data_IF_536900904076
#
_entry.id   IF_536900904076
#
_cell.length_a   1.000
_cell.length_b   1.000
_cell.length_c   1.000
_cell.angle_alpha   90.00
_cell.angle_beta   90.00
_cell.angle_gamma   90.00
#
_symmetry.space_group_name_H-M   'P 1'
#
loop_
_entity.id
_entity.type
_entity.pdbx_description
1 polymer ?
#
# COMPACT_ATOMS: atom_id res chain seq x y z
N UNK A 1 -11.65 2.63 14.65
CA UNK A 1 -12.17 1.96 12.82
C UNK A 1 -13.15 1.23 13.06
N UNK A 2 -13.60 1.27 11.84
CA UNK A 2 -14.75 -0.37 11.59
C UNK A 2 -14.09 -1.50 12.03
N UNK A 3 -14.51 -2.42 12.58
CA UNK A 3 -13.62 -3.76 12.84
C UNK A 3 -12.84 -4.20 13.29
N UNK A 4 -11.97 -2.88 14.12
CA UNK A 4 -10.71 -2.71 14.84
C UNK A 4 -10.92 -3.95 15.67
N UNK A 5 -11.79 -4.73 16.89
CA UNK A 5 -11.75 -4.97 17.69
C UNK A 5 -11.20 -6.35 16.95
N UNK A 6 -12.24 -6.68 15.95
CA UNK A 6 -11.75 -8.18 15.15
C UNK A 6 -10.23 -8.10 14.90
N UNK A 7 -9.88 -7.49 13.87
CA UNK A 7 -8.55 -6.77 13.07
C UNK A 7 -7.65 -7.11 14.79
N UNK A 8 -8.16 -6.89 15.74
CA UNK A 8 -6.88 -6.68 17.28
C UNK A 8 -6.98 -8.02 17.42
N UNK A 9 -8.20 -9.27 17.67
CA UNK A 9 -8.09 -10.30 17.81
C UNK A 9 -7.23 -11.09 16.75
N UNK A 10 -7.26 -11.18 16.01
CA UNK A 10 -6.76 -11.84 14.60
C UNK A 10 -5.26 -11.74 14.27
N UNK A 11 -4.64 -10.38 14.72
CA UNK A 11 -3.18 -9.77 14.62
C UNK A 11 -2.99 -9.53 15.93
N UNK A 12 -3.32 -10.22 16.79
CA UNK A 12 -2.19 -10.06 18.52
C UNK A 12 -0.34 -10.82 18.48
N UNK A 13 0.20 -10.08 18.18
CA UNK A 13 1.49 -10.10 17.82
C UNK A 13 2.02 -8.95 19.25
N UNK A 14 3.58 -9.16 19.50
CA UNK A 14 3.92 -8.80 21.01
C UNK A 14 4.57 -7.06 20.68
N UNK A 15 4.70 -7.04 19.17
CA UNK A 15 5.88 -5.70 18.61
C UNK A 15 4.53 -5.10 18.25
N UNK A 16 3.27 -5.38 17.99
CA UNK A 16 2.51 -4.14 17.61
C UNK A 16 1.59 -3.18 18.54
N UNK A 17 1.72 -2.23 18.17
CA UNK A 17 1.24 -1.22 19.14
C UNK A 17 -0.18 -0.44 18.65
N UNK A 18 -1.41 -0.42 18.96
CA UNK A 18 -2.82 0.21 18.69
C UNK A 18 -3.23 1.13 19.04
N UNK A 19 -3.71 2.07 18.23
CA UNK A 19 -3.69 3.12 18.60
C UNK A 19 -5.65 3.35 17.78
N UNK A 20 -6.06 4.12 19.11
CA UNK A 20 -7.17 4.05 18.00
C UNK A 20 -8.28 5.26 17.47
N UNK A 21 -8.84 5.71 16.37
CA UNK A 21 -9.06 6.78 15.51
C UNK A 21 -10.72 6.74 16.09
N UNK A 22 -10.94 7.53 16.86
CA UNK A 22 -12.45 7.45 17.59
C UNK A 22 -12.33 9.52 17.84
N UNK A 23 -13.28 10.22 16.61
CA UNK A 23 -13.82 9.91 15.26
C UNK A 23 -13.41 9.77 14.31
N UNK A 24 -13.67 9.32 13.25
CA UNK A 24 -12.74 8.67 11.97
C UNK A 24 -13.19 10.27 11.28
N UNK A 25 -12.36 11.35 11.13
CA UNK A 25 -11.88 12.36 10.63
C UNK A 25 -10.65 12.65 9.23
N UNK A 26 -10.54 11.12 8.56
CA UNK A 26 -9.54 10.91 7.63
C UNK A 26 -8.05 10.28 8.10
N UNK A 27 -7.44 10.20 6.67
CA UNK A 27 -6.47 9.43 6.95
C UNK A 27 -5.59 10.43 7.75
N UNK A 28 -4.84 11.34 7.66
CA UNK A 28 -4.25 12.13 8.59
C UNK A 28 -4.56 11.93 10.11
N UNK A 29 -6.06 12.31 10.12
CA UNK A 29 -6.45 12.12 11.68
C UNK A 29 -5.75 10.68 12.18
N UNK A 30 -6.20 9.45 11.43
CA UNK A 30 -5.74 8.22 11.69
C UNK A 30 -4.04 7.83 12.27
N UNK A 31 -2.85 8.59 11.54
CA UNK A 31 -2.06 8.73 11.88
C UNK A 31 -1.47 9.91 12.83
N UNK A 32 -2.38 10.63 13.13
CA UNK A 32 -2.21 11.53 14.43
C UNK A 32 -2.30 10.84 15.50
N UNK A 33 -2.93 9.59 15.70
CA UNK A 33 -3.40 8.87 16.61
C UNK A 33 -2.31 7.65 17.31
N UNK A 34 -1.58 7.98 15.87
CA UNK A 34 -0.37 6.70 16.08
C UNK A 34 1.02 7.61 16.55
N UNK A 35 0.97 8.73 16.62
CA UNK A 35 2.18 9.65 17.15
C UNK A 35 2.90 8.75 18.36
N UNK A 36 2.28 8.46 19.24
CA UNK A 36 2.62 8.37 20.60
C UNK A 36 3.63 7.40 20.53
N UNK A 37 3.58 6.70 19.69
CA UNK A 37 4.22 4.70 19.20
C UNK A 37 4.85 4.78 18.09
N UNK A 38 5.35 6.25 18.02
CA UNK A 38 6.37 6.54 16.73
C UNK A 38 7.74 7.47 17.35
N UNK A 39 8.92 6.69 17.00
CA UNK A 39 9.96 6.87 17.66
C UNK A 39 10.29 8.17 16.63
N UNK A 40 11.14 9.80 17.31
CA UNK A 40 10.99 11.31 16.85
C UNK A 40 12.63 10.64 15.75
N UNK A 41 12.67 9.18 15.93
CA UNK A 41 14.09 9.27 14.37
C UNK A 41 13.80 8.48 13.39
N UNK A 42 14.43 8.47 12.78
CA UNK A 42 14.16 7.32 11.49
C UNK A 42 13.42 7.92 10.34
N UNK A 43 12.63 6.83 9.91
CA UNK A 43 12.14 7.07 8.49
C UNK A 43 10.48 6.29 9.10
N UNK A 44 9.45 7.11 8.88
CA UNK A 44 8.23 6.30 9.17
C UNK A 44 7.36 5.72 7.85
N UNK A 45 7.32 4.41 7.84
CA UNK A 45 6.77 4.15 6.84
C UNK A 45 4.94 3.78 7.17
N UNK A 46 4.09 4.94 6.31
CA UNK A 46 2.66 4.38 6.30
C UNK A 46 2.29 3.68 5.40
N UNK A 47 1.45 2.09 5.63
CA UNK A 47 0.99 1.58 4.50
C UNK A 47 -1.08 1.39 4.98
N UNK A 48 -1.52 0.18 3.93
CA UNK A 48 -2.97 0.80 4.19
C UNK A 48 -3.15 -0.84 4.15
N UNK A 49 -3.91 -1.37 5.20
CA UNK A 49 -4.12 -2.17 5.45
C UNK A 49 -4.98 -3.01 4.29
N UNK A 50 -5.81 -2.71 3.77
CA UNK A 50 -6.51 -3.16 2.20
C UNK A 50 -5.93 -3.15 1.12
N UNK A 51 -4.71 -3.26 0.95
CA UNK A 51 -3.71 -3.28 0.38
C UNK A 51 -2.99 -4.49 0.53
N UNK A 52 -3.33 -5.69 0.20
CA UNK A 52 -2.63 -7.11 0.81
C UNK A 52 -1.56 -7.95 -0.35
N UNK A 53 -1.12 -7.12 -1.48
CA UNK A 53 -0.50 -7.64 -2.03
C UNK A 53 0.83 -6.76 -2.69
N UNK A 54 0.84 -5.69 -1.92
CA UNK A 54 2.24 -4.98 -1.70
C UNK A 54 3.32 -5.84 -1.37
N UNK A 55 4.36 -5.53 -2.25
CA UNK A 55 6.03 -6.46 -2.26
C UNK A 55 6.96 -5.98 -1.34
N UNK A 56 7.58 -6.46 -0.63
CA UNK A 56 8.66 -6.10 0.83
C UNK A 56 9.91 -5.10 -0.29
N UNK A 57 10.13 -5.78 -1.42
CA UNK A 57 10.94 -5.26 -2.41
C UNK A 57 10.90 -3.31 -3.33
N UNK A 58 9.66 -3.34 -3.53
CA UNK A 58 8.68 -2.52 -3.41
C UNK A 58 8.87 -1.31 -2.29
N UNK A 59 8.41 -1.74 -0.85
CA UNK A 59 8.80 -0.97 0.01
C UNK A 59 10.35 -0.87 0.46
N UNK A 60 11.36 -1.68 0.15
CA UNK A 60 12.71 -1.29 0.53
C UNK A 60 12.89 0.10 -0.33
N UNK A 61 12.26 -0.10 -2.32
CA UNK A 61 12.93 0.72 -3.31
C UNK A 61 12.00 2.22 -2.31
N UNK A 62 10.83 1.64 -1.59
CA UNK A 62 10.77 3.24 -1.50
C UNK A 62 11.24 3.93 -0.17
N UNK A 63 11.56 2.78 0.67
CA UNK A 63 12.58 3.17 1.56
C UNK A 63 13.72 3.78 1.62
N UNK A 64 14.66 3.28 0.66
CA UNK A 64 15.59 3.68 0.04
C UNK A 64 15.67 4.97 -0.84
N UNK A 65 14.52 5.10 -1.25
CA UNK A 65 14.26 6.96 -1.98
C UNK A 65 13.84 7.95 -0.69
N UNK A 66 13.58 7.33 0.10
CA UNK A 66 12.71 8.29 1.25
C UNK A 66 13.79 8.78 2.50
N UNK A 67 15.31 8.71 2.15
CA UNK A 67 16.00 8.58 3.44
C UNK A 67 16.84 10.19 4.05
N UNK A 68 16.21 11.18 2.78
CA UNK A 68 16.29 12.93 3.08
C UNK A 68 15.46 13.48 2.32
N UNK A 69 13.95 12.44 1.97
CA UNK A 69 13.12 12.35 1.34
C UNK A 69 11.85 12.42 2.00
N UNK A 70 10.58 13.07 1.38
CA UNK A 70 9.62 12.43 1.89
C UNK A 70 9.20 11.53 0.79
N UNK A 71 8.90 10.48 0.39
CA UNK A 71 8.54 9.70 -0.88
C UNK A 71 7.70 8.85 -0.78
N UNK A 72 6.63 8.86 -2.13
CA UNK A 72 5.48 8.40 -2.28
C UNK A 72 5.86 7.48 -3.79
N UNK A 73 4.97 6.11 -3.15
CA UNK A 73 4.61 5.17 -3.86
C UNK A 73 3.85 5.52 -4.81
N UNK A 74 3.71 5.54 -6.33
CA UNK A 74 3.40 6.04 -7.53
C UNK A 74 3.37 5.03 -8.30
N UNK A 75 1.78 5.19 -9.29
CA UNK A 75 1.34 4.49 -10.37
C UNK A 75 0.54 5.15 -11.67
N UNK A 76 0.66 4.46 -12.73
CA UNK A 76 0.02 5.26 -13.58
C UNK A 76 -0.72 4.02 -14.04
N UNK A 77 -1.98 4.55 -13.80
CA UNK A 77 -3.66 3.77 -14.02
C UNK A 77 -4.21 3.65 -15.44
N UNK A 78 -4.75 2.92 -16.42
CA UNK A 78 -5.04 3.39 -17.29
C UNK A 78 -7.01 3.89 -17.01
N UNK A 79 -7.24 3.43 -15.81
CA UNK A 79 -8.51 4.61 -15.05
C UNK A 79 -7.94 4.47 -13.67
N UNK A 80 -7.56 6.22 -13.72
CA UNK A 80 -7.62 6.58 -12.04
C UNK A 80 -8.25 6.82 -11.30
N UNK A 81 -10.05 6.41 -11.47
CA UNK A 81 -10.75 6.97 -10.81
C UNK A 81 -10.85 6.35 -9.32
N UNK A 82 -11.31 7.66 -7.88
CA UNK A 82 -11.39 7.43 -7.25
C UNK A 82 -9.97 7.51 -6.17
N UNK A 83 -8.78 7.70 -7.20
CA UNK A 83 -7.57 7.60 -6.20
C UNK A 83 -7.11 9.09 -6.26
N UNK A 84 -5.97 9.69 -5.49
CA UNK A 84 -5.31 11.34 -5.49
C UNK A 84 -4.65 11.27 -6.42
N UNK A 85 -4.77 12.51 -7.06
CA UNK A 85 -3.18 12.57 -8.63
C UNK A 85 -2.32 13.75 -8.09
N UNK A 86 -0.96 12.80 -8.36
CA UNK A 86 0.10 13.56 -8.05
C UNK A 86 -0.17 14.76 -9.51
N UNK A 87 0.42 15.67 -8.90
CA UNK A 87 0.41 17.07 -9.64
C UNK A 87 2.35 17.59 -9.39
N UNK A 88 2.33 17.08 -10.73
CA UNK A 88 3.99 17.88 -10.65
C UNK A 88 4.02 19.49 -11.41
N UNK A 89 4.68 19.71 -11.61
CA UNK A 89 5.15 21.10 -12.20
C UNK A 89 5.75 20.85 -13.58
N UNK A 90 6.46 22.04 -14.22
CA UNK A 90 7.43 21.37 -15.69
C UNK A 90 8.20 21.47 -15.83
N UNK A 91 9.26 21.14 -14.68
CA UNK A 91 9.94 20.45 -14.09
C UNK A 91 10.27 18.85 -13.67
N UNK A 92 8.39 18.20 -13.94
CA UNK A 92 8.59 16.86 -13.31
C UNK A 92 8.28 16.59 -11.78
N UNK A 93 8.75 17.30 -11.07
CA UNK A 93 8.79 17.42 -9.82
C UNK A 93 7.61 17.78 -9.15
N UNK A 94 7.00 16.61 -8.13
CA UNK A 94 5.67 16.42 -7.55
C UNK A 94 5.56 17.61 -6.72
N UNK A 95 4.60 18.59 -6.79
CA UNK A 95 4.07 19.71 -6.12
C UNK A 95 2.81 19.71 -5.05
N UNK A 96 2.31 18.47 -4.96
CA UNK A 96 1.22 18.40 -4.42
C UNK A 96 0.41 17.11 -4.57
N UNK A 97 -0.32 16.48 -3.72
CA UNK A 97 -1.50 15.65 -4.50
C UNK A 97 -2.64 16.13 -4.29
N UNK A 98 -3.73 15.69 -5.34
CA UNK A 98 -5.04 16.54 -5.22
C UNK A 98 -5.91 15.37 -5.28
N UNK A 99 -6.74 14.97 -3.91
CA UNK A 99 -7.84 14.42 -3.79
C UNK A 99 -8.96 13.97 -4.83
N UNK A 100 -9.81 13.07 -5.27
CA UNK A 100 -10.55 13.02 -6.66
C UNK A 100 -11.82 13.97 -6.33
N UNK A 101 -11.86 14.00 -5.44
CA UNK A 101 -12.95 15.04 -4.89
C UNK A 101 -12.87 16.25 -5.35
N UNK A 102 -11.72 16.82 -5.09
CA UNK A 102 -11.22 18.71 -4.75
C UNK A 102 -10.48 18.81 -5.97
N UNK A 103 -10.14 17.63 -7.07
CA UNK A 103 -9.86 18.21 -8.37
C UNK A 103 -10.55 18.53 -9.36
N UNK A 104 -9.68 19.26 -10.25
CA UNK A 104 -10.27 19.91 -11.23
C UNK A 104 -10.47 19.20 -12.64
N UNK A 105 -11.39 19.09 -13.60
CA UNK A 105 -11.42 18.47 -15.13
C UNK A 105 -9.92 18.24 -15.57
N UNK A 106 -8.81 19.34 -15.86
CA UNK A 106 -7.77 19.00 -16.01
C UNK A 106 -7.17 18.08 -15.15
N UNK A 107 -7.07 18.08 -14.09
CA UNK A 107 -5.73 17.32 -12.76
C UNK A 107 -6.57 16.08 -12.70
N UNK A 108 -8.08 15.51 -13.05
CA UNK A 108 -8.82 14.17 -13.33
C UNK A 108 -8.15 13.61 -14.17
N UNK A 109 -7.46 13.75 -15.75
CA UNK A 109 -7.11 13.87 -16.67
C UNK A 109 -5.35 13.28 -16.22
N UNK A 110 -4.94 13.39 -14.88
CA UNK A 110 -3.32 12.50 -15.10
C UNK A 110 -3.53 11.46 -14.46
N UNK A 111 -2.90 10.80 -15.05
CA UNK A 111 -3.26 9.12 -14.78
C UNK A 111 -1.94 8.66 -13.60
N UNK A 112 -1.16 9.33 -13.43
CA UNK A 112 -0.62 9.14 -11.76
C UNK A 112 -1.08 9.67 -10.96
N UNK A 113 -1.44 8.03 -10.14
CA UNK A 113 -1.87 8.11 -8.58
C UNK A 113 -0.73 8.34 -7.75
N UNK A 114 -1.56 8.48 -6.47
CA UNK A 114 -1.02 8.36 -4.98
C UNK A 114 -1.85 7.10 -4.59
N UNK A 115 -0.95 6.02 -4.48
CA UNK A 115 -1.28 5.09 -3.38
C UNK A 115 -1.62 4.89 -2.83
N UNK A 116 -1.36 5.84 -1.70
CA UNK A 116 -1.25 5.88 0.09
C UNK A 116 -0.28 5.72 0.40
N UNK A 117 0.47 4.79 0.30
CA UNK A 117 1.53 4.57 0.76
C UNK A 117 2.80 5.39 0.75
N UNK A 118 3.49 5.77 1.93
CA UNK A 118 4.60 6.84 2.01
C UNK A 118 5.50 6.91 3.03
N UNK A 119 6.75 7.36 2.77
CA UNK A 119 8.01 7.08 3.40
C UNK A 119 8.32 8.13 3.49
N UNK A 120 8.87 8.63 5.13
CA UNK A 120 8.99 10.44 5.89
C UNK A 120 9.46 10.15 6.69
N UNK A 121 10.29 11.43 7.13
CA UNK A 121 11.29 11.14 8.25
C UNK A 121 10.56 11.68 8.98
N UNK A 122 10.66 10.23 10.15
CA UNK A 122 9.83 10.63 11.19
C UNK A 122 9.74 12.02 12.39
N UNK A 123 10.74 12.40 12.28
CA UNK A 123 11.06 14.04 13.38
C UNK A 123 9.84 15.02 12.41
N UNK A 124 9.44 14.87 11.29
CA UNK A 124 8.85 16.31 10.86
C UNK A 124 7.22 15.89 10.85
N UNK A 125 6.67 14.84 10.85
CA UNK A 125 5.58 13.87 10.59
C UNK A 125 4.73 14.85 11.72
N UNK A 126 4.54 14.92 13.11
CA UNK A 126 4.18 15.37 14.27
C UNK A 126 3.55 17.23 13.77
N UNK A 127 4.92 18.12 13.18
CA UNK A 127 4.95 18.90 13.24
C UNK A 127 3.67 19.25 11.54
N UNK A 128 3.60 17.97 10.65
CA UNK A 128 2.79 18.26 9.65
C UNK A 128 1.70 17.97 10.13
N UNK A 129 1.52 16.93 10.32
CA UNK A 129 -0.02 16.20 10.85
C UNK A 129 -0.93 17.55 12.24
N UNK A 130 0.17 18.05 13.11
CA UNK A 130 -0.83 19.12 13.80
C UNK A 130 -1.06 20.66 12.61
N UNK A 131 -0.54 20.57 11.77
CA UNK A 131 -0.89 21.70 10.53
C UNK A 131 -2.14 21.27 9.70
N UNK A 132 -2.21 19.92 9.68
CA UNK A 132 -3.69 19.42 8.98
C UNK A 132 -4.92 20.69 8.84
N UNK A 133 -5.49 20.76 8.09
CA UNK A 133 -7.28 21.16 7.94
C UNK A 133 -8.05 20.26 7.45
N UNK A 134 -9.32 20.35 7.82
CA UNK A 134 -10.51 19.88 7.25
C UNK A 134 -11.54 20.94 6.29
N UNK A 135 -10.50 21.88 5.62
CA UNK A 135 -11.23 22.54 4.87
C UNK A 135 -11.09 22.05 3.20
N UNK A 136 -11.79 20.43 3.16
CA UNK A 136 -12.13 20.12 1.65
C UNK A 136 -12.97 19.53 1.86
N UNK A 137 -13.33 18.84 0.21
CA UNK A 137 -14.84 18.32 0.02
C UNK A 137 -15.01 17.14 0.65
N UNK A 138 -14.49 16.74 1.59
CA UNK A 138 -14.73 15.72 2.50
C UNK A 138 -15.04 16.01 4.16
N UNK A 139 -14.40 16.95 3.96
CA UNK A 139 -14.49 18.02 5.76
C UNK A 139 -13.60 16.95 6.41
N UNK A 140 -12.53 15.97 6.18
CA UNK A 140 -11.50 15.17 6.59
C UNK A 140 -9.84 15.56 6.84
N UNK A 141 -9.29 15.39 7.27
CA UNK A 141 -7.56 15.96 7.94
C UNK A 141 -7.11 14.24 6.37
N UNK A 142 -6.95 15.45 5.65
CA UNK A 142 -6.07 14.87 4.20
C UNK A 142 -4.48 14.10 4.86
N UNK A 143 -4.26 13.05 4.67
CA UNK A 143 -2.35 12.99 5.12
C UNK A 143 -1.67 13.42 3.93
N UNK A 144 -2.34 13.60 2.92
CA UNK A 144 -1.76 13.67 1.18
C UNK A 144 -1.09 15.72 1.32
N UNK A 145 -2.29 16.14 2.39
CA UNK A 145 -1.50 17.47 2.42
C UNK A 145 -0.53 17.87 2.73
N UNK A 146 0.23 16.94 3.21
CA UNK A 146 1.55 16.79 4.11
C UNK A 146 3.09 16.77 2.93
N UNK A 147 2.11 16.26 1.77
CA UNK A 147 3.25 16.58 0.46
C UNK A 147 3.22 17.95 0.10
N UNK A 148 2.59 19.17 0.21
CA UNK A 148 2.66 20.45 -0.49
C UNK A 148 2.99 20.98 0.62
N UNK A 149 2.87 20.58 2.11
CA UNK A 149 3.55 21.48 3.60
C UNK A 149 5.24 21.03 3.13
N UNK A 150 5.53 19.64 3.14
CA UNK A 150 7.28 19.49 2.81
C UNK A 150 7.76 20.33 1.52
N UNK A 151 7.25 19.98 0.59
CA UNK A 151 7.24 20.73 -0.96
C UNK A 151 7.63 22.69 -0.48
N UNK A 152 6.73 23.21 0.20
CA UNK A 152 6.84 24.70 1.04
C UNK A 152 7.92 25.03 1.59
N UNK A 153 8.53 23.82 2.71
CA UNK A 153 9.77 23.86 3.25
C UNK A 153 11.13 23.04 2.43
N UNK A 154 10.91 23.05 0.70
CA UNK A 154 12.14 22.79 0.66
C UNK A 154 12.78 21.06 0.74
N UNK A 155 11.47 20.26 1.03
CA UNK A 155 11.79 19.11 1.47
C UNK A 155 11.62 18.29 -0.14
N UNK A 156 12.75 17.43 -0.74
CA UNK A 156 12.53 16.45 -1.56
C UNK A 156 11.34 15.98 -1.79
N UNK A 157 10.42 15.97 -3.02
CA UNK A 157 9.80 14.98 -2.38
C UNK A 157 9.89 13.52 -3.97
N UNK A 158 10.16 12.16 -3.66
CA UNK A 158 10.81 11.86 -4.99
C UNK A 158 9.56 10.61 -4.43
N UNK A 159 9.74 9.93 -5.79
CA UNK A 159 8.53 8.68 -6.22
C UNK A 159 8.90 7.54 -6.53
N UNK A 160 8.70 6.27 -5.96
CA UNK A 160 8.98 5.11 -5.93
C UNK A 160 7.62 4.34 -6.94
N UNK A 161 8.23 3.59 -8.16
CA UNK A 161 6.71 2.51 -8.40
C UNK A 161 7.05 1.10 -8.18
N UNK A 162 5.88 0.48 -8.01
CA UNK A 162 5.75 -0.75 -8.05
C UNK A 162 6.39 -1.30 -9.01
N UNK A 163 6.47 -2.70 -9.01
CA UNK A 163 7.00 -3.71 -10.24
C UNK A 163 5.62 -3.69 -11.23
N UNK A 164 4.49 -4.44 -10.32
CA UNK A 164 3.44 -4.42 -11.26
C UNK A 164 1.79 -3.55 -10.18
N UNK A 165 1.06 -2.94 -11.20
CA UNK A 165 0.07 -2.43 -10.35
C UNK A 165 -0.97 -3.41 -9.67
N UNK A 166 -1.45 -4.44 -9.68
CA UNK A 166 -1.94 -5.23 -8.69
C UNK A 166 -0.94 -5.23 -7.17
N UNK A 167 -0.35 -5.26 -7.51
CA UNK A 167 1.02 -4.76 -5.84
C UNK A 167 0.25 -3.55 -4.49
N UNK A 168 -0.61 -2.44 -5.31
CA UNK A 168 -0.99 -1.51 -5.01
C UNK A 168 -2.36 -1.35 -4.65
N UNK A 169 -3.10 -2.48 -5.42
CA UNK A 169 -4.63 -2.54 -5.68
C UNK A 169 -5.15 -2.71 -4.44
N UNK A 170 -6.18 -2.17 -3.90
CA UNK A 170 -6.99 -1.80 -2.48
C UNK A 170 -8.11 -2.99 -2.85
N UNK A 171 -8.52 -3.33 -1.61
CA UNK A 171 -10.23 -4.58 -1.47
C UNK A 171 -11.14 -3.37 -1.21
N UNK A 172 -12.03 -2.81 -1.53
CA UNK A 172 -12.95 -2.47 -0.95
C UNK A 172 -14.54 -3.47 -1.71
N UNK A 173 -14.54 -4.40 -1.95
CA UNK A 173 -15.64 -5.19 -2.37
C UNK A 173 -15.27 -6.78 -2.34
N UNK A 174 -16.08 -7.76 -2.09
CA UNK A 174 -15.71 -9.20 -2.58
C UNK A 174 -15.49 -9.39 -3.83
N UNK A 175 -15.57 -8.87 -4.64
CA UNK A 175 -15.19 -8.97 -5.90
C UNK A 175 -13.57 -8.52 -6.35
N UNK A 176 -12.95 -7.62 -5.94
CA UNK A 176 -12.03 -7.09 -5.68
C UNK A 176 -11.08 -7.87 -5.22
N UNK A 177 -11.46 -8.59 -4.31
CA UNK A 177 -11.22 -9.38 -3.31
C UNK A 177 -10.83 -10.79 -3.95
N UNK A 178 -11.91 -11.06 -4.51
CA UNK A 178 -11.54 -12.93 -5.37
C UNK A 178 -10.60 -12.41 -6.91
N UNK A 179 -10.50 -11.05 -7.13
CA UNK A 179 -9.37 -10.54 -8.47
C UNK A 179 -7.83 -10.67 -7.77
N UNK A 180 -7.97 -9.88 -6.87
CA UNK A 180 -6.67 -10.26 -5.81
C UNK A 180 -6.47 -11.53 -5.42
N UNK A 181 -7.13 -12.32 -4.88
CA UNK A 181 -6.83 -13.26 -4.71
C UNK A 181 -6.38 -14.55 -5.37
N UNK A 182 -7.17 -14.79 -7.01
CA UNK A 182 -6.53 -15.14 -8.55
C UNK A 182 -5.26 -14.64 -8.46
N UNK A 183 -4.65 -13.25 -8.46
CA UNK A 183 -3.22 -12.66 -8.79
C UNK A 183 -2.47 -13.67 -7.78
N UNK A 184 -2.58 -13.39 -6.52
CA UNK A 184 -1.74 -14.23 -5.34
C UNK A 184 -1.39 -15.59 -5.94
N UNK A 185 -2.59 -16.17 -6.16
CA UNK A 185 -2.64 -17.31 -6.53
C UNK A 185 -1.75 -17.75 -7.51
N UNK A 186 -1.98 -16.99 -8.80
CA UNK A 186 -1.02 -17.22 -9.91
C UNK A 186 0.14 -16.96 -9.42
N UNK A 187 0.58 -16.21 -8.56
CA UNK A 187 1.94 -15.45 -8.80
C UNK A 187 2.79 -16.62 -7.86
N UNK A 188 2.02 -17.81 -6.84
CA UNK A 188 2.49 -18.54 -6.48
C UNK A 188 2.96 -20.16 -7.42
N UNK A 189 1.66 -20.27 -7.81
CA UNK A 189 1.89 -20.84 -9.05
C UNK A 189 3.25 -20.86 -10.29
N UNK A 190 3.82 -19.54 -10.44
CA UNK A 190 5.02 -18.81 -10.95
C UNK A 190 5.99 -19.49 -10.10
N UNK A 191 5.92 -19.02 -9.26
CA UNK A 191 6.83 -19.26 -8.44
C UNK A 191 7.20 -20.64 -8.25
N UNK A 192 6.33 -21.38 -7.86
CA UNK A 192 6.31 -23.22 -7.98
C UNK A 192 7.17 -23.83 -9.34
N UNK A 193 6.74 -23.24 -10.71
CA UNK A 193 7.09 -23.78 -11.85
C UNK A 193 8.70 -22.98 -11.68
N UNK A 194 9.19 -21.82 -11.64
CA UNK A 194 10.23 -21.26 -11.49
C UNK A 194 11.31 -22.35 -11.05
N UNK A 195 10.78 -23.08 -9.57
CA UNK A 195 11.81 -23.87 -8.93
C UNK A 195 11.41 -25.16 -9.23
N UNK A 196 11.16 -25.51 -10.43
CA UNK A 196 11.09 -26.90 -11.01
C UNK A 196 9.60 -27.66 -10.70
N UNK A 197 8.82 -27.09 -10.33
CA UNK A 197 7.74 -28.04 -10.52
C UNK A 197 6.57 -27.49 -11.74
N UNK A 198 5.77 -28.89 -12.21
CA UNK A 198 5.07 -28.97 -13.04
C UNK A 198 3.61 -29.34 -12.99
N UNK A 199 2.81 -28.20 -13.13
CA UNK A 199 1.77 -27.50 -12.97
C UNK A 199 1.10 -27.96 -14.14
N UNK A 200 -0.10 -28.94 -14.10
CA UNK A 200 -0.91 -28.86 -15.23
C UNK A 200 -1.77 -27.93 -15.42
N UNK A 201 -2.44 -26.51 -15.19
CA UNK A 201 -2.76 -26.01 -15.14
C UNK A 201 -2.69 -24.80 -14.23
N UNK A 202 -1.82 -23.87 -14.27
CA UNK A 202 -1.15 -22.70 -13.04
C UNK A 202 -2.99 -21.98 -12.50
N UNK A 203 -4.18 -21.86 -13.25
CA UNK A 203 -5.25 -21.35 -13.04
C UNK A 203 -5.98 -21.79 -12.01
N UNK A 204 -5.42 -23.15 -11.83
CA UNK A 204 -6.63 -24.07 -10.98
C UNK A 204 -5.67 -24.66 -9.80
N UNK A 205 -4.98 -23.89 -9.45
CA UNK A 205 -3.71 -24.17 -8.54
C UNK A 205 -4.46 -23.55 -7.19
N UNK A 206 -4.58 -23.94 -5.82
CA UNK A 206 -4.95 -23.15 -4.65
C UNK A 206 -4.08 -23.59 -3.28
N UNK A 207 -3.46 -22.50 -2.81
CA UNK A 207 -2.24 -22.89 -1.93
C UNK A 207 -2.90 -21.70 -0.63
N UNK A 208 -3.25 -22.24 0.04
CA UNK A 208 -3.85 -21.66 1.63
C UNK A 208 -3.12 -22.04 2.69
N UNK A 209 -1.85 -21.61 2.30
CA UNK A 209 -1.08 -21.69 3.59
C UNK A 209 0.53 -22.03 3.11
N UNK A 210 1.48 -22.59 3.31
CA UNK A 210 2.60 -23.00 2.79
C UNK A 210 2.82 -24.49 2.28
N UNK A 211 3.11 -24.23 0.69
CA UNK A 211 3.73 -25.30 -0.03
C UNK A 211 4.88 -25.49 -0.21
N UNK A 212 5.44 -26.48 0.30
CA UNK A 212 7.07 -26.78 -0.28
C UNK A 212 7.00 -27.90 -1.17
N UNK A 213 7.65 -27.80 -2.16
CA UNK A 213 7.69 -29.09 -3.14
C UNK A 213 8.77 -29.31 -3.63
N UNK A 214 9.66 -30.51 -3.83
CA UNK A 214 10.76 -31.01 -4.31
C UNK A 214 10.65 -30.57 -6.17
N UNK A 215 11.91 -30.86 -6.77
CA UNK A 215 12.24 -30.80 -8.00
C UNK A 215 11.80 -31.93 -8.74
N UNK A 216 10.63 -31.45 -9.99
CA UNK A 216 10.12 -32.50 -10.81
C UNK A 216 8.75 -32.89 -10.19
N UNK A 217 8.34 -32.62 -9.10
CA UNK A 217 6.83 -32.60 -8.79
C UNK A 217 5.70 -32.54 -9.50
N UNK A 218 5.13 -33.17 -9.93
CA UNK A 218 4.00 -32.87 -10.99
C UNK A 218 1.87 -32.58 -10.41
N UNK A 219 1.78 -31.53 -10.19
CA UNK A 219 0.63 -31.42 -9.69
C UNK A 219 -0.28 -30.70 -10.60
N UNK A 220 -1.49 -31.51 -10.56
CA UNK A 220 -2.85 -32.00 -11.37
C UNK A 220 -3.51 -30.81 -11.65
N UNK A 221 -4.62 -30.60 -12.08
CA UNK A 221 -6.15 -29.73 -11.80
C UNK A 221 -6.58 -29.74 -10.86
N UNK A 222 -6.94 -28.68 -10.16
CA UNK A 222 -7.95 -28.49 -9.38
C UNK A 222 -7.64 -28.51 -7.55
N UNK A 223 -5.96 -29.11 -7.83
CA UNK A 223 -5.42 -29.21 -6.31
C UNK A 223 -5.98 -28.16 -5.22
N UNK A 224 -6.11 -28.13 -3.93
CA UNK A 224 -5.83 -26.94 -2.93
C UNK A 224 -5.37 -27.45 -2.03
N UNK A 225 -4.17 -27.01 -1.46
CA UNK A 225 -3.39 -26.97 -0.18
C UNK A 225 -3.98 -26.29 0.41
N UNK A 226 -4.33 -26.70 1.90
CA UNK A 226 -4.23 -26.29 3.34
C UNK A 226 -3.56 -26.13 4.28
N UNK A 227 -3.08 -24.93 4.97
CA UNK A 227 -1.54 -25.23 6.24
C UNK A 227 -0.31 -25.50 5.92
N UNK A 228 0.83 -26.19 6.28
CA UNK A 228 2.07 -26.60 6.09
C UNK A 228 1.99 -27.64 4.79
N UNK A 229 1.61 -27.99 3.65
CA UNK A 229 2.13 -29.11 3.16
C UNK A 229 3.86 -29.16 2.47
N UNK A 230 4.56 -30.12 2.41
CA UNK A 230 5.71 -30.77 2.01
C UNK A 230 4.92 -31.87 1.02
N UNK A 231 6.08 -31.79 -0.29
CA UNK A 231 6.17 -32.36 -1.30
C UNK A 231 7.16 -33.20 -1.74
N UNK A 232 7.40 -34.24 -1.68
CA UNK A 232 8.77 -34.75 -2.22
C UNK A 232 8.97 -35.18 -3.50
N UNK A 233 10.26 -35.44 -3.82
CA UNK A 233 10.35 -35.77 -5.38
C UNK A 233 9.89 -37.07 -5.85
#
# INVERSE_FOLDING_TARGET
GHGGAAVRATLDAPDLAWALQEPQLGTGHAVQQALPFLKGDGTTLILYGDVPLIRSETLERLLHVAQDALAILTVELSDPGGYGRIVRNDAGQVIRIVEQKDSTPEERSIREINTGIMAMPSARLGEWLARLSNNNAQREYYLTDIVGMAVAEGLPIRTANPKNEWEVLGVNSKVQLAELERIAQRCTAEQLMEQGVRLADPARLDVRGELTCGRDVFIDVNCVFEGKVELDE
#
